data_IF_759773125226
#
_entry.id   IF_759773125226
#
_cell.length_a   1.000
_cell.length_b   1.000
_cell.length_c   1.000
_cell.angle_alpha   90.00
_cell.angle_beta   90.00
_cell.angle_gamma   90.00
#
_symmetry.space_group_name_H-M   'P 1'
#
loop_
_entity.id
_entity.type
_entity.pdbx_description
1 polymer ?
#
# COMPACT_ATOMS: atom_id res chain seq x y z
N UNK A 1 -8.51 49.88 30.28
CA UNK A 1 -9.03 48.54 29.61
C UNK A 1 -9.51 48.46 28.71
N UNK A 2 -8.33 47.53 28.12
CA UNK A 2 -8.36 46.62 26.61
C UNK A 2 -7.51 45.55 26.55
N UNK A 3 -6.97 44.83 27.15
CA UNK A 3 -6.23 43.67 27.05
C UNK A 3 -7.23 42.27 27.50
N UNK A 4 -8.01 42.21 27.25
CA UNK A 4 -8.52 41.07 27.12
C UNK A 4 -9.58 40.51 25.73
N UNK A 5 -9.46 41.25 24.58
CA UNK A 5 -10.18 41.02 23.31
C UNK A 5 -8.62 40.26 22.47
N UNK A 6 -7.71 40.18 22.90
CA UNK A 6 -6.74 39.46 21.99
C UNK A 6 -6.45 38.20 22.66
N UNK A 7 -6.75 37.26 23.70
CA UNK A 7 -6.52 36.04 24.20
C UNK A 7 -7.79 35.47 23.61
N UNK A 8 -8.74 35.36 23.69
CA UNK A 8 -9.93 34.63 22.70
C UNK A 8 -9.97 34.38 21.68
N UNK A 9 -9.56 35.79 20.63
CA UNK A 9 -9.65 35.68 19.62
C UNK A 9 -8.55 34.77 19.00
N UNK A 10 -7.29 34.68 19.62
CA UNK A 10 -5.98 33.66 19.48
C UNK A 10 -6.53 32.55 19.87
N UNK A 11 -7.54 32.24 21.17
CA UNK A 11 -8.03 30.66 21.04
C UNK A 11 -8.87 30.12 20.21
N UNK A 12 -9.70 31.00 20.02
CA UNK A 12 -10.77 30.54 18.55
C UNK A 12 -10.20 30.42 17.38
N UNK A 13 -9.19 31.41 16.79
CA UNK A 13 -8.34 31.06 16.01
C UNK A 13 -7.46 29.71 15.82
N UNK A 14 -6.54 29.07 17.50
CA UNK A 14 -6.26 28.45 17.22
C UNK A 14 -7.07 26.95 17.65
N UNK A 15 -8.37 26.95 17.98
CA UNK A 15 -9.25 26.10 18.06
C UNK A 15 -10.09 25.86 16.88
N UNK A 16 -10.46 26.96 16.10
CA UNK A 16 -10.55 26.90 14.40
C UNK A 16 -9.67 26.54 13.54
N UNK A 17 -8.28 26.37 14.03
CA UNK A 17 -7.06 26.21 13.36
C UNK A 17 -6.72 24.37 13.16
N UNK A 18 -7.52 24.01 14.66
CA UNK A 18 -6.91 22.85 15.26
C UNK A 18 -8.54 21.97 14.71
N UNK A 19 -9.81 22.69 14.70
CA UNK A 19 -10.77 22.07 13.58
C UNK A 19 -10.89 22.07 12.65
N UNK A 20 -9.74 23.07 11.69
CA UNK A 20 -9.78 22.98 10.65
C UNK A 20 -8.74 21.89 10.08
N UNK A 21 -7.64 21.38 11.13
CA UNK A 21 -7.20 20.37 10.58
C UNK A 21 -7.38 18.47 10.87
N UNK A 22 -9.24 18.66 10.94
CA UNK A 22 -9.67 17.19 11.12
C UNK A 22 -10.72 17.48 10.02
N UNK A 23 -10.94 18.52 9.37
CA UNK A 23 -11.87 18.40 8.22
C UNK A 23 -11.82 17.57 7.03
N UNK A 24 -11.17 16.49 6.97
CA UNK A 24 -10.98 15.67 5.37
C UNK A 24 -10.53 15.84 4.41
N UNK A 25 -9.22 15.51 4.11
CA UNK A 25 -8.70 15.67 2.99
C UNK A 25 -9.84 14.13 2.00
N UNK A 26 -10.75 14.82 1.32
CA UNK A 26 -11.11 13.96 0.25
C UNK A 26 -10.15 13.36 -0.27
N UNK A 27 -10.03 11.91 0.35
CA UNK A 27 -9.14 11.07 -0.62
C UNK A 27 -9.38 10.95 -2.18
N UNK A 28 -8.43 11.58 -3.05
CA UNK A 28 -8.21 12.31 -3.75
C UNK A 28 -8.91 10.86 -5.07
N UNK A 29 -8.51 9.95 -4.97
CA UNK A 29 -8.98 8.15 -5.35
C UNK A 29 -10.26 8.10 -5.40
N UNK A 30 -10.65 8.48 -4.15
CA UNK A 30 -12.35 8.44 -4.34
C UNK A 30 -13.54 9.98 -5.03
N UNK A 31 -12.54 10.89 -5.44
CA UNK A 31 -13.44 11.68 -6.25
C UNK A 31 -13.83 11.32 -7.60
N UNK A 32 -14.74 11.93 -8.66
CA UNK A 32 -15.10 11.79 -10.00
C UNK A 32 -14.15 11.94 -10.65
N UNK A 33 -13.87 11.78 -11.95
CA UNK A 33 -13.02 12.81 -12.80
C UNK A 33 -14.15 13.49 -13.39
N UNK A 34 -13.24 14.73 -13.51
CA UNK A 34 -14.12 16.19 -13.20
C UNK A 34 -13.19 16.94 -15.07
N UNK A 35 -13.80 17.08 -15.48
CA UNK A 35 -13.36 17.51 -17.48
C UNK A 35 -12.94 19.58 -16.71
N UNK A 36 -13.47 20.21 -16.21
CA UNK A 36 -13.05 21.48 -15.89
C UNK A 36 -14.42 22.11 -17.12
N UNK A 37 -14.09 23.66 -17.07
CA UNK A 37 -15.07 24.47 -17.72
C UNK A 37 -14.05 25.06 -18.85
N UNK A 38 -12.50 24.39 -19.18
CA UNK A 38 -12.08 24.70 -20.40
C UNK A 38 -12.81 23.60 -21.17
N UNK A 39 -12.10 24.07 -22.55
CA UNK A 39 -12.63 23.14 -23.43
C UNK A 39 -11.74 22.69 -24.46
N UNK A 40 -10.19 22.47 -23.98
CA UNK A 40 -9.22 21.22 -24.78
C UNK A 40 -9.70 20.37 -24.06
N UNK A 41 -8.99 19.11 -25.14
CA UNK A 41 -9.23 17.55 -25.53
C UNK A 41 -8.03 16.92 -25.03
N UNK A 42 -7.45 17.17 -23.56
CA UNK A 42 -6.31 16.60 -22.90
C UNK A 42 -6.31 15.26 -22.03
N UNK A 43 -5.78 14.16 -22.80
CA UNK A 43 -6.12 13.06 -22.00
C UNK A 43 -5.43 12.79 -20.79
N UNK A 44 -6.32 12.60 -19.69
CA UNK A 44 -5.22 12.15 -18.52
C UNK A 44 -6.29 11.08 -17.79
N UNK A 45 -5.95 9.90 -17.12
CA UNK A 45 -5.77 9.85 -16.28
C UNK A 45 -6.74 9.50 -14.80
N UNK A 46 -7.78 9.16 -14.32
CA UNK A 46 -8.06 9.21 -13.19
C UNK A 46 -8.06 7.65 -12.43
N UNK A 47 -8.55 7.78 -10.95
CA UNK A 47 -8.84 6.25 -10.24
C UNK A 47 -10.35 5.90 -10.54
N UNK A 48 -10.77 4.55 -10.36
CA UNK A 48 -12.35 4.33 -10.76
C UNK A 48 -12.02 3.45 -9.25
N UNK A 49 -12.56 4.35 -8.52
CA UNK A 49 -12.50 3.19 -6.52
C UNK A 49 -13.59 1.67 -6.95
N UNK A 50 -14.55 2.10 -7.86
CA UNK A 50 -15.78 0.61 -8.06
C UNK A 50 -15.13 -0.50 -8.76
N UNK A 51 -14.12 -0.22 -9.36
CA UNK A 51 -13.40 -1.36 -10.42
C UNK A 51 -11.43 -1.46 -9.71
N UNK A 52 -11.28 -0.52 -8.90
CA UNK A 52 -10.02 -0.29 -8.28
C UNK A 52 -9.31 -0.24 -9.82
N UNK A 53 -9.38 -0.21 -10.79
CA UNK A 53 -8.64 0.32 -11.91
C UNK A 53 -8.64 1.91 -12.11
N UNK A 54 -7.02 2.18 -12.78
CA UNK A 54 -7.16 3.44 -13.47
C UNK A 54 -7.76 3.52 -15.11
N UNK A 55 -8.46 4.49 -15.03
CA UNK A 55 -9.06 5.14 -17.01
C UNK A 55 -8.78 6.12 -17.49
N UNK A 56 -8.83 6.33 -18.87
CA UNK A 56 -8.65 7.23 -19.26
C UNK A 56 -9.84 8.04 -19.26
N UNK A 57 -9.57 9.63 -19.20
CA UNK A 57 -10.81 10.76 -19.47
C UNK A 57 -10.10 11.99 -19.98
N UNK A 58 -10.79 12.85 -20.75
CA UNK A 58 -10.77 14.40 -21.27
C UNK A 58 -11.15 15.00 -20.14
N UNK A 59 -9.69 15.65 -19.81
CA UNK A 59 -9.71 16.83 -18.91
C UNK A 59 -9.54 18.18 -20.00
N UNK A 60 -10.32 19.13 -19.68
CA UNK A 60 -10.25 20.69 -20.20
C UNK A 60 -9.31 21.67 -20.64
N UNK A 61 -7.90 21.39 -19.43
CA UNK A 61 -7.18 22.16 -19.71
C UNK A 61 -7.08 22.92 -18.85
N UNK A 62 -8.17 23.49 -17.84
CA UNK A 62 -7.66 23.83 -16.46
C UNK A 62 -8.17 23.58 -15.35
N UNK A 63 -7.76 24.34 -14.11
CA UNK A 63 -8.01 23.41 -12.70
C UNK A 63 -9.85 23.76 -11.90
N UNK A 64 -10.10 25.20 -13.00
CA UNK A 64 -11.83 25.69 -12.82
C UNK A 64 -12.90 24.82 -13.01
N UNK A 65 -13.41 24.22 -12.00
CA UNK A 65 -14.47 23.30 -12.27
C UNK A 65 -13.92 21.44 -12.28
N UNK A 66 -12.98 21.36 -11.97
CA UNK A 66 -11.69 20.07 -12.27
C UNK A 66 -11.17 19.51 -10.52
N UNK A 67 -11.02 18.62 -10.58
CA UNK A 67 -10.61 17.93 -8.87
C UNK A 67 -9.28 17.05 -8.88
N UNK A 68 -8.56 16.70 -8.38
CA UNK A 68 -7.11 16.05 -8.46
C UNK A 68 -7.17 14.27 -8.62
N UNK A 69 -8.92 14.05 -8.55
CA UNK A 69 -8.15 12.62 -9.58
C UNK A 69 -8.05 12.99 -11.22
N UNK A 70 -6.80 13.33 -11.22
CA UNK A 70 -6.37 13.98 -12.74
C UNK A 70 -4.91 13.40 -12.81
N UNK A 71 -4.23 12.58 -13.45
CA UNK A 71 -2.79 12.25 -13.38
C UNK A 71 -2.56 11.95 -14.92
N UNK A 72 -1.13 12.38 -14.97
CA UNK A 72 -0.45 12.37 -16.40
C UNK A 72 -0.18 11.05 -17.00
N UNK A 73 -0.03 10.26 -16.08
CA UNK A 73 0.50 9.29 -16.74
C UNK A 73 -0.51 8.01 -15.72
N UNK A 74 -0.71 6.93 -16.67
CA UNK A 74 -1.55 5.62 -15.58
C UNK A 74 -0.63 5.03 -14.39
N UNK A 75 0.65 5.26 -14.37
CA UNK A 75 2.02 5.18 -13.50
C UNK A 75 1.58 5.70 -12.23
N UNK A 76 1.41 7.18 -12.57
CA UNK A 76 1.10 7.90 -11.76
C UNK A 76 -0.33 7.81 -10.68
N UNK A 77 -1.53 7.36 -11.31
CA UNK A 77 -2.54 6.97 -11.22
C UNK A 77 -2.59 6.38 -10.28
N UNK A 78 -1.96 4.75 -10.71
CA UNK A 78 -1.60 3.37 -10.09
C UNK A 78 -1.12 3.55 -8.78
N UNK A 79 -0.06 4.37 -9.13
CA UNK A 79 1.05 4.98 -7.79
C UNK A 79 0.40 6.01 -6.37
N UNK A 80 -0.25 6.66 -6.94
CA UNK A 80 -1.44 7.42 -5.75
C UNK A 80 -2.61 6.58 -5.32
N UNK A 81 -3.35 5.85 -6.13
CA UNK A 81 -4.30 5.37 -5.70
C UNK A 81 -4.51 3.32 -6.13
N UNK A 82 -3.96 3.33 -6.46
CA UNK A 82 -3.97 2.01 -7.20
C UNK A 82 -3.67 0.76 -5.71
N UNK A 83 -2.86 0.86 -4.77
CA UNK A 83 -3.12 0.64 -3.20
C UNK A 83 -4.30 0.43 -2.41
N UNK A 84 -5.32 1.20 -2.69
CA UNK A 84 -6.76 1.40 -1.89
C UNK A 84 -7.87 0.63 -2.26
N UNK A 85 -7.77 -0.33 -3.28
CA UNK A 85 -8.24 -1.42 -3.83
C UNK A 85 -8.01 -2.97 -2.74
N UNK A 86 -7.47 -2.88 -1.87
CA UNK A 86 -7.12 -4.18 -1.40
C UNK A 86 -8.47 -4.00 -0.35
N UNK A 87 -9.18 -5.17 -0.14
CA UNK A 87 -10.41 -5.44 0.94
C UNK A 87 -9.99 -6.31 1.90
N UNK A 88 -8.42 -6.69 2.33
CA UNK A 88 -7.95 -7.63 3.56
C UNK A 88 -7.20 -6.09 3.83
N UNK A 89 -7.45 -5.14 4.84
CA UNK A 89 -6.53 -4.38 6.02
C UNK A 89 -4.90 -5.51 6.36
N UNK A 90 -4.23 -4.97 6.63
CA UNK A 90 -3.11 -4.94 7.27
C UNK A 90 -1.76 -3.97 7.50
N UNK A 91 -1.18 -4.44 8.51
CA UNK A 91 -0.13 -3.65 9.03
C UNK A 91 1.16 -4.26 8.74
N UNK A 92 2.36 -3.53 8.69
CA UNK A 92 4.00 -4.17 8.48
C UNK A 92 4.28 -4.18 9.94
N UNK A 93 4.61 -5.33 10.15
CA UNK A 93 5.37 -5.82 11.40
C UNK A 93 6.96 -5.87 11.01
N UNK A 94 8.02 -5.97 10.74
CA UNK A 94 8.90 -5.75 10.06
C UNK A 94 9.66 -6.93 9.38
N UNK A 95 11.06 -6.80 9.09
CA UNK A 95 12.38 -7.44 8.13
C UNK A 95 13.03 -8.75 9.71
N UNK A 96 12.70 -9.80 9.01
CA UNK A 96 13.72 -10.84 9.84
C UNK A 96 14.42 -11.68 9.08
N UNK A 97 15.86 -12.28 9.55
CA UNK A 97 16.45 -12.74 9.19
C UNK A 97 15.47 -14.38 9.47
N UNK A 98 15.70 -15.48 7.94
CA UNK A 98 15.37 -16.26 7.86
C UNK A 98 15.86 -17.68 9.12
N UNK A 99 14.83 -17.70 9.64
CA UNK A 99 14.63 -18.69 10.95
C UNK A 99 13.39 -19.73 10.78
N UNK A 100 13.02 -19.66 9.32
CA UNK A 100 11.95 -20.74 9.72
C UNK A 100 11.74 -21.99 9.85
N UNK A 101 13.10 -22.43 9.92
CA UNK A 101 13.07 -23.63 10.40
C UNK A 101 13.64 -23.87 11.94
N UNK A 102 12.67 -23.39 12.57
CA UNK A 102 12.56 -23.95 14.23
C UNK A 102 12.45 -25.04 14.52
N UNK A 103 13.27 -25.79 14.25
CA UNK A 103 13.12 -27.63 14.39
C UNK A 103 11.81 -28.22 13.40
N UNK A 104 11.84 -28.69 12.27
CA UNK A 104 10.63 -30.09 11.50
C UNK A 104 9.35 -29.82 11.46
N UNK A 105 9.04 -28.35 12.02
CA UNK A 105 7.58 -28.04 11.30
C UNK A 105 8.19 -26.69 10.49
N UNK A 106 7.39 -27.18 9.28
CA UNK A 106 6.93 -25.39 8.42
C UNK A 106 6.03 -23.97 9.46
N UNK A 107 6.57 -23.32 9.73
CA UNK A 107 5.96 -22.51 10.30
C UNK A 107 5.05 -21.70 9.56
N UNK A 108 4.46 -22.18 8.19
CA UNK A 108 3.89 -21.44 7.76
C UNK A 108 3.76 -22.58 6.68
N UNK A 109 2.49 -22.39 5.42
CA UNK A 109 2.17 -22.47 4.07
C UNK A 109 2.70 -22.06 3.05
N UNK A 110 3.32 -22.03 2.16
CA UNK A 110 3.39 -20.72 1.00
C UNK A 110 2.31 -20.99 0.04
N UNK A 111 1.66 -20.19 0.08
CA UNK A 111 0.65 -19.44 -0.52
C UNK A 111 0.38 -19.12 -1.81
N UNK A 112 1.46 -18.11 -2.53
CA UNK A 112 1.78 -17.75 -3.50
C UNK A 112 3.34 -18.24 -3.81
N UNK A 113 3.48 -18.74 -5.38
CA UNK A 113 4.94 -17.92 -5.64
C UNK A 113 4.88 -17.35 -6.77
N UNK A 114 5.44 -16.24 -6.73
CA UNK A 114 5.43 -15.29 -8.26
C UNK A 114 6.69 -15.21 -8.98
N UNK A 115 7.77 -16.09 -7.67
CA UNK A 115 9.04 -16.25 -8.37
C UNK A 115 9.48 -17.25 -9.39
N UNK A 116 8.66 -18.35 -9.15
CA UNK A 116 9.01 -19.37 -9.93
C UNK A 116 7.48 -19.99 -10.34
N UNK A 117 7.34 -20.22 -11.96
CA UNK A 117 6.22 -20.93 -12.78
C UNK A 117 5.95 -22.46 -13.06
N UNK A 118 6.98 -23.17 -12.12
CA UNK A 118 7.30 -24.45 -12.04
C UNK A 118 6.42 -24.68 -10.56
N UNK A 119 6.28 -23.69 -10.17
CA UNK A 119 6.38 -24.26 -8.51
C UNK A 119 4.59 -24.40 -8.05
N UNK A 120 4.14 -25.31 -7.62
CA UNK A 120 2.80 -25.86 -7.36
C UNK A 120 1.89 -24.63 -6.78
N UNK A 121 2.63 -23.47 -6.22
CA UNK A 121 1.67 -22.36 -5.31
C UNK A 121 1.67 -20.80 -6.44
N UNK A 122 1.78 -21.29 -7.82
CA UNK A 122 2.10 -20.58 -8.60
C UNK A 122 0.97 -20.50 -8.99
N UNK A 123 0.26 -19.01 -9.61
CA UNK A 123 -0.85 -19.15 -9.77
C UNK A 123 -1.44 -17.81 -11.22
N UNK A 124 0.00 -17.85 -11.85
CA UNK A 124 -0.08 -17.57 -12.78
C UNK A 124 0.10 -15.45 -12.99
N UNK A 125 0.98 -15.17 -11.79
CA UNK A 125 1.17 -13.84 -11.95
C UNK A 125 3.01 -14.17 -11.45
N UNK A 126 3.84 -13.54 -12.36
CA UNK A 126 5.21 -13.68 -12.08
C UNK A 126 5.41 -12.24 -11.36
N UNK A 127 6.96 -12.33 -10.46
CA UNK A 127 7.67 -10.64 -10.19
C UNK A 127 7.75 -9.76 -11.75
N UNK A 128 6.94 -8.84 -11.35
CA UNK A 128 7.07 -7.11 -12.28
C UNK A 128 8.31 -6.48 -11.48
N UNK A 129 9.55 -6.22 -12.11
CA UNK A 129 10.86 -5.96 -11.69
C UNK A 129 10.35 -4.82 -12.49
N UNK A 130 9.67 -4.33 -13.68
CA UNK A 130 10.03 -2.94 -14.24
C UNK A 130 8.62 -1.60 -13.45
N UNK A 131 8.03 -2.63 -12.88
CA UNK A 131 6.60 -1.90 -12.20
C UNK A 131 6.71 -2.29 -11.22
N UNK A 132 7.59 -2.40 -10.48
CA UNK A 132 8.24 -2.73 -8.38
C UNK A 132 7.00 -2.19 -8.08
N UNK A 133 6.67 -0.62 -7.85
CA UNK A 133 5.72 -0.18 -7.13
C UNK A 133 4.34 -0.43 -7.48
N UNK A 134 4.03 -0.73 -8.73
CA UNK A 134 2.67 -1.42 -8.76
C UNK A 134 2.59 -2.99 -8.32
N UNK A 135 3.68 -3.78 -8.54
CA UNK A 135 3.64 -5.44 -7.99
C UNK A 135 3.71 -5.24 -6.85
N UNK A 136 4.41 -4.88 -5.58
CA UNK A 136 4.48 -5.35 -4.81
C UNK A 136 3.38 -4.86 -3.79
N UNK A 137 2.92 -3.43 -3.57
CA UNK A 137 1.31 -3.41 -3.32
C UNK A 137 0.23 -4.47 -3.48
N UNK A 138 0.10 -4.91 -5.13
CA UNK A 138 -0.41 -5.77 -5.26
C UNK A 138 -0.46 -7.63 -5.22
N UNK A 139 0.60 -7.50 -5.03
CA UNK A 139 0.86 -9.10 -4.25
C UNK A 139 0.78 -9.09 -2.78
N UNK A 140 1.23 -8.09 -2.10
CA UNK A 140 0.68 -7.88 -0.58
C UNK A 140 -0.32 -8.28 -0.40
N UNK A 141 -1.79 -7.49 -1.37
CA UNK A 141 -2.96 -7.08 -1.35
C UNK A 141 -3.46 -8.99 -1.71
N UNK A 142 -3.20 -9.31 -2.51
CA UNK A 142 -3.34 -10.89 -2.52
C UNK A 142 -3.15 -11.86 -2.12
N UNK A 143 -1.63 -11.69 -1.15
CA UNK A 143 -1.27 -12.42 -0.08
C UNK A 143 -2.29 -12.80 1.44
N UNK A 144 -2.25 -11.24 1.38
CA UNK A 144 -3.35 -11.08 2.97
C UNK A 144 -4.64 -11.27 2.51
N UNK A 145 -5.32 -11.58 1.35
CA UNK A 145 -6.32 -12.15 1.09
C UNK A 145 -6.39 -13.52 0.79
N UNK A 146 -5.65 -14.36 0.32
CA UNK A 146 -5.47 -15.67 0.91
C UNK A 146 -4.61 -16.41 2.10
N UNK A 147 -4.23 -15.37 2.62
CA UNK A 147 -3.75 -15.76 4.02
C UNK A 147 -5.49 -15.74 4.74
N UNK A 148 -5.94 -14.85 5.02
CA UNK A 148 -6.62 -14.78 5.73
C UNK A 148 -8.35 -15.75 5.15
N UNK A 149 -7.85 -16.40 3.85
CA UNK A 149 -9.02 -17.32 3.24
C UNK A 149 -8.53 -18.66 3.82
N UNK A 150 -7.46 -18.88 3.94
CA UNK A 150 -7.14 -19.94 4.95
C UNK A 150 -6.98 -19.79 6.90
N UNK A 151 -7.28 -18.82 6.78
CA UNK A 151 -7.64 -18.38 8.45
C UNK A 151 -6.12 -18.02 9.52
N UNK A 152 -5.23 -17.95 8.38
CA UNK A 152 -4.29 -17.23 8.97
C UNK A 152 -4.45 -16.00 9.74
N UNK A 153 -3.77 -15.22 10.83
CA UNK A 153 -3.77 -14.07 10.98
C UNK A 153 -2.10 -13.02 10.76
N UNK A 154 -1.23 -13.62 10.14
CA UNK A 154 -0.45 -13.01 9.66
C UNK A 154 0.75 -14.03 8.40
N UNK A 155 0.90 -12.77 7.55
CA UNK A 155 1.76 -13.33 6.43
C UNK A 155 2.74 -12.61 6.10
N UNK A 156 3.57 -13.41 5.43
CA UNK A 156 5.06 -12.82 5.29
C UNK A 156 5.44 -12.91 3.38
N UNK A 157 6.14 -11.97 3.33
CA UNK A 157 6.91 -11.97 1.86
C UNK A 157 8.56 -12.69 1.95
N UNK A 158 8.49 -13.42 0.95
CA UNK A 158 10.25 -13.89 1.25
C UNK A 158 10.49 -13.91 -0.29
N UNK A 159 11.78 -13.56 -0.29
CA UNK A 159 12.40 -14.01 -1.50
C UNK A 159 11.93 -12.83 -2.83
N UNK A 160 11.29 -11.45 -2.29
CA UNK A 160 10.68 -10.67 -3.50
C UNK A 160 9.18 -10.87 -3.92
N UNK A 161 9.08 -12.12 -3.56
CA UNK A 161 7.77 -12.75 -4.16
C UNK A 161 7.37 -13.83 -4.07
N UNK A 162 7.30 -14.34 -2.86
CA UNK A 162 6.96 -15.83 -2.11
C UNK A 162 6.42 -15.48 -1.06
N UNK A 163 4.86 -15.77 -1.10
CA UNK A 163 3.98 -15.43 -0.02
C UNK A 163 3.56 -16.84 1.12
N UNK A 164 3.70 -16.15 2.19
CA UNK A 164 3.83 -17.28 3.19
C UNK A 164 2.71 -16.92 4.00
N UNK A 165 1.89 -17.86 4.65
CA UNK A 165 0.36 -17.74 5.58
C UNK A 165 1.52 -18.34 7.27
N UNK A 166 1.28 -17.47 8.66
CA UNK A 166 1.82 -17.79 9.20
C UNK A 166 0.81 -18.12 10.31
N UNK A 167 0.99 -19.60 11.06
CA UNK A 167 -0.23 -19.86 12.30
C UNK A 167 0.08 -19.01 13.36
N UNK A 168 0.66 -18.50 14.03
CA UNK A 168 0.93 -17.85 15.09
C UNK A 168 1.12 -18.66 16.53
N UNK A 169 2.22 -19.04 16.18
CA UNK A 169 2.75 -19.19 17.89
C UNK A 169 4.54 -19.32 18.02
N UNK A 170 5.14 -17.71 17.78
CA UNK A 170 6.06 -17.91 18.87
C UNK A 170 6.71 -16.35 19.07
N UNK A 171 6.93 -16.12 19.58
CA UNK A 171 6.84 -14.29 20.23
C UNK A 171 8.30 -14.11 20.27
N UNK A 172 8.97 -15.24 19.75
CA UNK A 172 10.62 -15.35 19.34
C UNK A 172 10.86 -14.41 18.10
N UNK A 173 10.43 -13.12 17.53
CA UNK A 173 10.85 -12.80 16.31
C UNK A 173 12.18 -11.37 16.96
N UNK A 174 13.08 -12.55 17.11
CA UNK A 174 14.24 -12.05 17.70
C UNK A 174 15.38 -11.36 17.02
N UNK A 175 14.87 -10.30 17.19
CA UNK A 175 16.04 -9.26 16.55
C UNK A 175 15.50 -8.88 15.30
N UNK A 176 14.88 -7.94 14.99
CA UNK A 176 14.86 -6.64 13.34
C UNK A 176 16.26 -6.77 12.77
N UNK A 177 16.50 -8.13 12.11
CA UNK A 177 17.94 -7.96 11.32
C UNK A 177 17.65 -8.54 10.23
N UNK A 178 18.38 -7.87 9.08
CA UNK A 178 17.45 -8.53 7.56
C UNK A 178 17.93 -7.12 6.82
N UNK A 179 18.50 -7.68 5.17
CA UNK A 179 18.42 -6.80 4.57
C UNK A 179 16.74 -6.96 3.83
N UNK A 180 15.23 -5.80 3.59
CA UNK A 180 14.33 -6.07 3.34
C UNK A 180 14.58 -5.45 2.10
N UNK A 181 13.45 -4.89 1.21
CA UNK A 181 13.29 -3.99 0.47
C UNK A 181 12.10 -3.60 0.11
N UNK A 182 11.90 -2.35 0.50
CA UNK A 182 11.06 -1.32 -0.31
C UNK A 182 9.97 -1.23 -1.44
N UNK A 183 9.25 -0.31 -1.30
CA UNK A 183 8.83 -0.24 -2.72
C UNK A 183 9.44 0.16 -3.94
N UNK A 184 10.39 0.39 -3.96
CA UNK A 184 11.48 1.08 -4.58
C UNK A 184 12.66 -0.30 -4.65
N UNK A 185 12.68 -0.87 -5.69
CA UNK A 185 13.85 -2.05 -5.55
C UNK A 185 15.02 -1.65 -5.45
N UNK A 186 15.67 -1.89 -4.56
CA UNK A 186 17.08 -2.43 -4.54
C UNK A 186 17.44 -0.78 -3.12
N UNK A 187 16.26 -0.05 -2.46
CA UNK A 187 15.80 0.85 -1.64
C UNK A 187 15.82 -0.26 0.05
N UNK A 188 16.28 -0.29 1.28
CA UNK A 188 16.14 -0.76 2.16
C UNK A 188 15.00 -0.50 2.57
N UNK A 189 13.92 -1.39 3.45
CA UNK A 189 12.87 -0.67 4.29
C UNK A 189 12.87 0.39 5.40
N UNK A 190 12.20 1.23 5.58
CA UNK A 190 12.63 2.24 6.51
C UNK A 190 11.35 1.87 7.44
N UNK A 191 11.34 2.44 8.75
CA UNK A 191 10.83 1.75 10.02
C UNK A 191 9.52 2.86 10.30
N UNK A 192 9.14 3.01 8.84
CA UNK A 192 7.91 4.24 9.11
C UNK A 192 7.49 3.73 7.23
N UNK A 193 6.27 3.10 7.15
CA UNK A 193 5.87 3.02 5.39
C UNK A 193 5.68 1.95 4.65
N UNK A 194 4.88 1.17 4.60
CA UNK A 194 4.00 0.32 3.67
C UNK A 194 4.73 -0.10 2.64
N UNK A 195 4.63 -1.22 2.56
CA UNK A 195 4.56 -2.28 1.29
C UNK A 195 6.23 -2.57 1.12
N UNK A 196 6.49 -3.64 1.73
CA UNK A 196 8.37 -3.91 2.01
C UNK A 196 8.04 -5.55 1.56
N UNK A 197 9.33 -6.23 1.44
CA UNK A 197 9.31 -8.12 0.69
C UNK A 197 10.86 -8.10 1.51
N UNK A 198 11.14 -9.39 2.09
CA UNK A 198 12.03 -10.23 2.45
C UNK A 198 12.86 -10.40 0.91
N UNK A 199 14.14 -10.81 1.13
CA UNK A 199 14.99 -11.34 0.05
C UNK A 199 15.21 -13.11 0.43
N UNK A 200 16.12 -13.30 -0.38
CA UNK A 200 17.24 -14.47 -0.69
C UNK A 200 17.18 -15.22 1.27
N UNK A 201 17.18 -14.31 1.90
CA UNK A 201 17.36 -14.99 3.51
C UNK A 201 16.70 -14.00 4.30
N UNK A 202 15.32 -13.46 4.08
CA UNK A 202 15.10 -12.86 5.21
C UNK A 202 13.45 -13.04 4.91
N UNK A 203 12.33 -12.75 5.91
CA UNK A 203 10.91 -12.35 5.78
C UNK A 203 10.80 -11.26 5.82
N UNK A 204 9.65 -10.37 5.33
CA UNK A 204 8.89 -8.90 5.82
C UNK A 204 7.44 -9.67 6.18
N UNK A 205 7.23 -9.57 7.35
CA UNK A 205 5.62 -9.89 7.71
C UNK A 205 4.99 -8.53 7.84
N UNK A 206 3.47 -9.51 8.13
CA UNK A 206 2.76 -8.82 7.97
C UNK A 206 1.53 -9.29 9.08
N UNK A 207 0.64 -8.15 9.92
CA UNK A 207 -0.34 -8.58 10.44
C UNK A 207 -1.41 -7.92 9.56
N UNK A 208 -2.67 -9.11 9.52
CA UNK A 208 -4.32 -9.12 9.23
C UNK A 208 -4.65 -7.93 10.38
N UNK A 209 -5.39 -7.41 9.59
CA UNK A 209 -6.18 -6.26 11.07
C UNK A 209 -7.91 -6.18 10.49
#
# INVERSE_FOLDING_TARGET
MSSRRNLLFIIVFILNFLVNKMANSEDICLLPPETGFCRAMIPRWYYQPDTGKCKRFTWGGCPMGSNDNRFELQSQCIDTCGALSCSKKYQALGCYANQLFVSDQPLGIELLNERDMENKAFNGTLIDWLRWNQYLPSLLCRCAERASGHGYETFAIHNFGVCWGIKEHQANMLNKTGQCWDRFYGQQCSSIGDFCTGGPSTYYYYKLT
#
